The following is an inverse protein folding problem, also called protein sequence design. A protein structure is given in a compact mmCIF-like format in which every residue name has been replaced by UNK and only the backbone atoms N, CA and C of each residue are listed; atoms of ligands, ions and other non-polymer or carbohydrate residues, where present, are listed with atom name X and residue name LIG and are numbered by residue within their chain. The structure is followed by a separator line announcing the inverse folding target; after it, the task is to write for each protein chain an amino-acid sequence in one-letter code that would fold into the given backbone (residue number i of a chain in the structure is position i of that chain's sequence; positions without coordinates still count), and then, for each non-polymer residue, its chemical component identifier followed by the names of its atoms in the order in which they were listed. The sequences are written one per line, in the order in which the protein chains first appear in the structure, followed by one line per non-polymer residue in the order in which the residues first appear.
data_IF_899570321717
#
_entry.id   IF_899570321717
#
_cell.length_a   1.000
_cell.length_b   1.000
_cell.length_c   1.000
_cell.angle_alpha   90.00
_cell.angle_beta   90.00
_cell.angle_gamma   90.00
#
_symmetry.space_group_name_H-M   'P 1'
#
loop_
_entity.id
_entity.type
_entity.pdbx_description
1 polymer ?
#
# COMPACT_ATOMS: atom_id res chain seq x y z
N UNK A 1 -65.32 -7.83 -18.87
CA UNK A 1 -64.12 -6.33 -19.86
C UNK A 1 -63.60 -5.62 -18.01
N UNK A 2 -62.85 -5.61 -17.48
CA UNK A 2 -62.10 -4.85 -16.48
C UNK A 2 -60.73 -4.72 -16.87
N UNK A 3 -60.48 -3.23 -17.10
CA UNK A 3 -58.96 -2.74 -17.04
C UNK A 3 -58.46 -2.51 -15.99
N UNK A 4 -57.23 -3.16 -15.75
CA UNK A 4 -56.22 -3.28 -14.87
C UNK A 4 -55.75 -1.81 -15.27
N UNK A 5 -55.58 -0.46 -14.57
CA UNK A 5 -54.35 0.89 -15.13
C UNK A 5 -53.77 0.54 -13.85
N UNK A 6 -52.34 -0.31 -14.20
CA UNK A 6 -50.86 0.27 -13.65
C UNK A 6 -50.78 1.93 -13.30
N UNK A 7 -50.86 2.32 -12.18
CA UNK A 7 -50.44 3.63 -12.37
C UNK A 7 -48.84 3.55 -12.29
N UNK A 8 -48.37 4.53 -13.20
CA UNK A 8 -46.89 4.34 -13.44
C UNK A 8 -46.57 5.86 -12.25
N UNK A 9 -46.28 5.45 -11.13
CA UNK A 9 -45.46 6.42 -10.08
C UNK A 9 -44.33 6.90 -10.55
N UNK A 10 -44.88 8.38 -10.54
CA UNK A 10 -43.65 9.67 -10.77
C UNK A 10 -43.01 9.71 -9.72
N UNK A 11 -41.88 9.74 -9.49
CA UNK A 11 -40.72 9.76 -8.78
C UNK A 11 -40.16 11.20 -8.45
N UNK A 12 -40.95 12.33 -7.42
CA UNK A 12 -40.50 13.32 -7.11
C UNK A 12 -39.41 13.91 -7.69
N UNK A 13 -39.44 15.32 -8.08
CA UNK A 13 -38.02 15.72 -8.64
C UNK A 13 -37.04 16.16 -7.36
N UNK A 14 -37.48 16.23 -5.97
CA UNK A 14 -36.77 16.14 -5.08
C UNK A 14 -35.84 14.88 -4.87
N UNK A 15 -36.73 13.82 -4.43
CA UNK A 15 -36.05 12.13 -4.86
C UNK A 15 -35.34 11.92 -5.61
N UNK A 16 -35.13 12.22 -7.04
CA UNK A 16 -34.24 12.04 -8.03
C UNK A 16 -33.01 12.40 -7.89
N UNK A 17 -33.13 14.68 -7.57
CA UNK A 17 -31.98 14.97 -7.14
C UNK A 17 -31.27 14.40 -6.01
N UNK A 18 -31.80 14.40 -4.66
CA UNK A 18 -31.27 13.85 -4.06
C UNK A 18 -30.60 11.80 -4.51
N UNK A 19 -30.64 11.34 -5.12
CA UNK A 19 -30.51 9.99 -5.79
C UNK A 19 -29.31 10.73 -6.61
N UNK A 20 -29.66 11.49 -7.51
CA UNK A 20 -28.08 12.01 -8.20
C UNK A 20 -26.62 12.84 -7.34
N UNK A 21 -27.40 13.48 -6.14
CA UNK A 21 -26.50 14.00 -5.40
C UNK A 21 -25.33 12.72 -4.57
N UNK A 22 -26.09 11.55 -3.95
CA UNK A 22 -25.77 10.47 -3.90
C UNK A 22 -24.47 9.74 -4.44
N UNK A 23 -25.71 9.33 -5.88
CA UNK A 23 -24.35 8.91 -6.88
C UNK A 23 -23.22 9.26 -7.18
N UNK A 24 -23.63 11.19 -7.13
CA UNK A 24 -21.97 11.96 -7.79
C UNK A 24 -21.14 12.09 -6.94
N UNK A 25 -21.43 11.92 -4.98
CA UNK A 25 -20.80 11.84 -4.40
C UNK A 25 -20.11 10.30 -4.11
N UNK A 26 -20.50 9.34 -4.44
CA UNK A 26 -20.15 7.68 -4.79
C UNK A 26 -19.16 7.96 -5.08
N UNK A 27 -19.53 8.65 -6.78
CA UNK A 27 -18.49 8.66 -7.48
C UNK A 27 -17.11 8.77 -7.74
N UNK A 28 -17.29 10.84 -6.94
CA UNK A 28 -16.11 11.41 -6.76
C UNK A 28 -15.13 10.56 -5.28
N UNK A 29 -15.94 10.06 -4.39
CA UNK A 29 -15.26 9.19 -3.59
C UNK A 29 -14.44 8.15 -4.05
N UNK A 30 -15.04 7.71 -5.47
CA UNK A 30 -14.53 6.19 -6.15
C UNK A 30 -13.26 6.93 -6.65
N UNK A 31 -13.29 7.62 -7.40
CA UNK A 31 -12.19 8.56 -8.16
C UNK A 31 -11.56 9.06 -7.34
N UNK A 32 -11.57 9.43 -6.07
CA UNK A 32 -10.72 9.86 -4.67
C UNK A 32 -9.62 8.73 -4.47
N UNK A 33 -10.48 7.48 -4.13
CA UNK A 33 -9.55 6.32 -3.65
C UNK A 33 -8.54 5.86 -4.93
N UNK A 34 -9.34 5.50 -6.63
CA UNK A 34 -8.04 5.59 -7.64
C UNK A 34 -7.32 6.45 -7.67
N UNK A 35 -7.66 7.72 -7.51
CA UNK A 35 -6.15 8.55 -7.62
C UNK A 35 -5.28 8.19 -6.41
N UNK A 36 -5.44 7.86 -5.25
CA UNK A 36 -4.78 7.56 -4.09
C UNK A 36 -4.64 5.79 -4.08
N UNK A 37 -4.20 5.40 -4.99
CA UNK A 37 -3.63 3.90 -4.98
C UNK A 37 -4.54 2.92 -4.01
N UNK A 38 -6.13 3.10 -3.75
CA UNK A 38 -6.96 2.50 -2.82
C UNK A 38 -7.11 1.44 -3.13
N UNK A 39 -7.38 1.00 -4.35
CA UNK A 39 -7.63 -1.10 -4.74
C UNK A 39 -6.69 -1.57 -4.53
N UNK A 40 -5.12 -1.08 -4.74
CA UNK A 40 -4.16 -1.75 -4.55
C UNK A 40 -3.72 -1.76 -3.47
N UNK A 41 -4.08 -0.94 -2.13
CA UNK A 41 -3.83 -0.93 -0.64
C UNK A 41 -5.11 -1.96 -0.18
N UNK A 42 -6.31 -1.72 -0.76
CA UNK A 42 -6.88 -2.93 -0.65
C UNK A 42 -7.00 -4.23 -0.67
N UNK A 43 -6.41 -4.02 -1.76
CA UNK A 43 -5.40 -5.82 -2.17
C UNK A 43 -4.45 -6.39 -1.03
N UNK A 44 -3.65 -5.34 -0.83
CA UNK A 44 -2.57 -5.71 -0.36
C UNK A 44 -3.15 -5.81 1.42
N UNK A 45 -3.94 -4.71 1.56
CA UNK A 45 -4.88 -5.35 3.41
C UNK A 45 -5.67 -6.34 3.16
N UNK A 46 -6.24 -7.44 2.07
CA UNK A 46 -6.64 -8.26 2.08
C UNK A 46 -5.74 -9.65 1.83
N UNK A 47 -4.72 -9.28 1.45
CA UNK A 47 -3.20 -9.88 1.41
C UNK A 47 -2.63 -10.86 2.57
N UNK A 48 -1.99 -9.69 3.43
CA UNK A 48 -2.07 -9.42 4.88
C UNK A 48 -3.12 -10.41 5.51
N UNK A 49 -4.40 -10.26 5.47
CA UNK A 49 -5.55 -10.44 6.31
C UNK A 49 -5.33 -12.02 6.15
N UNK A 50 -5.38 -12.82 4.75
CA UNK A 50 -4.99 -13.73 4.23
C UNK A 50 -3.94 -14.94 5.32
N UNK A 51 -2.61 -14.05 4.71
CA UNK A 51 -1.36 -14.55 5.39
C UNK A 51 -1.92 -14.68 7.10
N UNK A 52 -2.39 -14.05 7.55
CA UNK A 52 -2.36 -14.08 9.13
C UNK A 52 -3.78 -15.54 9.38
N UNK A 53 -4.56 -15.79 8.46
CA UNK A 53 -5.43 -16.77 8.79
C UNK A 53 -5.05 -18.10 8.59
N UNK A 54 -4.41 -17.85 7.40
CA UNK A 54 -3.76 -19.34 6.20
C UNK A 54 -2.50 -19.38 5.80
N UNK A 55 -1.58 -18.79 7.33
CA UNK A 55 0.26 -18.47 7.16
C UNK A 55 0.81 -19.94 6.27
N UNK A 56 1.73 -19.00 5.20
CA UNK A 56 2.98 -20.23 4.69
C UNK A 56 3.51 -20.89 5.90
N UNK A 57 3.88 -22.32 5.77
CA UNK A 57 4.75 -22.80 6.55
C UNK A 57 5.93 -22.44 5.78
N UNK A 58 6.81 -22.43 7.18
CA UNK A 58 8.14 -22.12 7.17
C UNK A 58 8.77 -22.36 5.92
N UNK A 59 8.85 -24.07 6.17
CA UNK A 59 9.43 -24.65 4.72
C UNK A 59 9.12 -24.52 3.37
N UNK A 60 8.26 -23.53 3.36
CA UNK A 60 7.95 -23.54 2.24
C UNK A 60 7.97 -21.95 1.75
N UNK A 61 8.23 -21.00 2.59
CA UNK A 61 8.67 -19.43 2.34
C UNK A 61 9.96 -19.51 1.00
N UNK A 62 9.47 -18.67 -0.39
CA UNK A 62 10.28 -18.36 -0.85
C UNK A 62 11.61 -17.77 -0.55
N UNK A 63 12.35 -17.97 -1.06
CA UNK A 63 13.58 -16.93 -1.60
C UNK A 63 13.11 -14.95 -1.13
N UNK A 64 13.58 -14.42 -0.46
CA UNK A 64 13.40 -13.20 -0.15
C UNK A 64 14.48 -12.71 -1.75
N UNK A 65 13.39 -11.67 -2.29
CA UNK A 65 14.44 -10.88 -3.55
C UNK A 65 15.50 -9.87 -2.38
N UNK A 66 16.27 -8.88 -2.91
CA UNK A 66 17.20 -8.33 -2.08
C UNK A 66 16.12 -7.02 -1.92
N UNK A 67 15.22 -7.00 -2.55
CA UNK A 67 14.57 -6.02 -2.12
C UNK A 67 13.37 -5.84 -0.97
N UNK A 68 13.19 -6.87 -1.10
CA UNK A 68 12.54 -7.38 0.59
C UNK A 68 13.46 -7.39 1.39
N UNK A 69 14.55 -8.22 1.43
CA UNK A 69 15.35 -7.90 2.40
C UNK A 69 15.66 -6.46 2.68
N UNK A 70 16.04 -5.61 2.16
CA UNK A 70 16.01 -4.28 2.09
C UNK A 70 15.03 -3.84 3.41
N UNK A 71 13.76 -3.71 2.90
CA UNK A 71 12.45 -3.18 3.32
C UNK A 71 12.75 -3.85 4.81
N UNK A 72 12.65 -4.93 4.92
CA UNK A 72 12.74 -6.06 6.61
C UNK A 72 13.71 -5.57 7.27
N UNK A 73 15.14 -5.18 6.47
CA UNK A 73 16.78 -4.31 7.62
C UNK A 73 16.18 -3.49 8.09
N UNK A 74 15.74 -2.49 7.25
CA UNK A 74 15.32 -1.15 7.79
C UNK A 74 14.23 -0.70 8.52
N UNK A 75 13.38 -1.59 8.16
CA UNK A 75 12.17 -1.70 9.43
C UNK A 75 12.62 -2.75 10.78
N UNK A 76 13.21 -3.28 10.90
CA UNK A 76 13.67 -4.13 11.85
C UNK A 76 13.68 -3.53 13.07
N UNK A 77 14.10 -2.16 13.32
CA UNK A 77 13.48 -1.81 14.84
C UNK A 77 12.12 -0.88 15.40
N UNK A 78 11.89 -0.58 14.66
CA UNK A 78 10.53 0.33 14.10
C UNK A 78 9.30 -0.90 13.84
N UNK A 79 9.40 -1.57 12.56
CA UNK A 79 8.65 -1.99 12.15
C UNK A 79 7.54 -1.51 11.37
N UNK A 80 7.55 -0.10 11.15
CA UNK A 80 6.27 1.18 10.73
C UNK A 80 6.68 1.09 9.32
N UNK A 81 6.03 0.78 8.30
CA UNK A 81 5.57 0.87 6.72
C UNK A 81 4.48 1.38 6.58
N UNK A 82 4.28 2.74 5.22
CA UNK A 82 3.72 3.54 5.08
C UNK A 82 3.53 2.83 3.28
N UNK A 83 2.68 2.71 2.32
CA UNK A 83 2.38 2.82 0.86
C UNK A 83 1.97 3.53 0.32
N UNK A 84 2.85 5.13 -0.25
CA UNK A 84 1.47 5.73 -0.71
C UNK A 84 2.19 6.18 -2.29
N UNK A 85 1.68 7.35 -2.81
CA UNK A 85 1.60 7.75 -3.72
C UNK A 85 2.10 9.13 -3.32
N UNK A 86 2.93 10.32 -4.09
CA UNK A 86 2.86 11.55 -4.45
C UNK A 86 1.97 12.05 -4.95
N UNK A 87 0.32 12.59 -4.76
CA UNK A 87 -0.40 13.08 -5.44
C UNK A 87 0.36 14.42 -5.89
N UNK A 88 0.90 15.46 -5.32
CA UNK A 88 1.55 16.66 -6.11
C UNK A 88 2.62 16.35 -7.13
N UNK A 89 3.00 15.31 -6.92
CA UNK A 89 4.27 14.63 -7.69
C UNK A 89 4.27 15.52 -9.61
N UNK A 90 4.60 16.73 -10.42
CA UNK A 90 4.79 16.93 -11.09
C UNK A 90 5.06 15.44 -12.29
N UNK A 91 5.89 15.04 -12.32
CA UNK A 91 6.42 14.02 -12.66
C UNK A 91 5.76 12.18 -12.81
N UNK A 92 5.46 12.17 -13.79
CA UNK A 92 4.51 10.88 -13.89
C UNK A 92 4.97 9.69 -12.65
N UNK A 93 6.58 9.57 -12.94
CA UNK A 93 7.40 8.35 -12.17
C UNK A 93 6.90 8.81 -10.47
N UNK A 94 6.87 10.23 -10.28
CA UNK A 94 6.47 10.40 -8.74
C UNK A 94 5.55 10.15 -8.11
N UNK A 95 4.56 9.53 -8.93
CA UNK A 95 2.81 9.56 -8.40
C UNK A 95 2.73 8.05 -8.40
N UNK A 96 4.18 7.32 -8.21
CA UNK A 96 4.06 6.16 -8.51
C UNK A 96 3.56 5.39 -6.85
N UNK A 97 3.30 4.50 -6.56
CA UNK A 97 3.35 4.19 -5.06
C UNK A 97 4.02 3.37 -4.59
N UNK A 98 5.18 4.11 -3.71
CA UNK A 98 6.44 3.64 -2.88
C UNK A 98 6.46 3.51 -1.65
N UNK A 99 7.28 2.19 -1.33
CA UNK A 99 7.05 2.33 0.13
C UNK A 99 8.19 2.73 0.67
N UNK A 100 7.72 3.36 2.09
CA UNK A 100 8.10 4.27 2.98
C UNK A 100 8.55 3.57 4.29
N UNK A 101 9.78 3.68 5.14
CA UNK A 101 9.94 2.46 5.74
C UNK A 101 10.33 3.82 7.29
N UNK A 102 10.19 3.42 8.77
CA UNK A 102 10.60 3.98 9.19
C UNK A 102 11.83 3.24 10.01
N UNK A 103 12.96 3.79 9.71
CA UNK A 103 14.47 3.45 10.27
C UNK A 103 14.34 3.16 12.00
N UNK A 104 13.94 4.72 12.02
CA UNK A 104 14.31 5.07 13.59
C UNK A 104 13.26 5.81 13.98
N UNK A 105 13.05 6.44 15.11
CA UNK A 105 12.33 7.53 15.42
C UNK A 105 11.66 8.56 14.87
N UNK A 106 13.27 9.02 14.31
CA UNK A 106 13.48 10.32 13.89
C UNK A 106 13.48 10.08 12.27
N UNK A 107 13.81 9.11 11.83
CA UNK A 107 14.33 9.05 10.11
C UNK A 107 13.03 8.21 9.53
N UNK A 108 12.76 8.45 8.30
CA UNK A 108 11.48 7.90 6.95
C UNK A 108 12.36 7.92 6.08
N UNK A 109 13.10 6.45 5.17
CA UNK A 109 13.54 6.54 4.20
C UNK A 109 12.21 5.86 2.86
N UNK A 110 12.23 6.46 1.73
CA UNK A 110 11.82 6.06 1.25
C UNK A 110 12.34 5.44 -0.24
N UNK A 111 11.84 4.18 -0.40
CA UNK A 111 12.40 3.30 -1.82
C UNK A 111 11.59 3.81 -3.22
N UNK A 112 12.20 5.05 -3.33
CA UNK A 112 11.16 5.78 -4.72
C UNK A 112 12.71 6.50 -5.62
N UNK A 113 12.17 6.22 -6.95
CA UNK A 113 13.14 6.84 -7.80
C UNK A 113 12.91 7.18 -8.81
N UNK A 114 12.73 8.44 -9.40
CA UNK A 114 12.21 9.12 -10.30
C UNK A 114 12.63 9.12 -11.78
N UNK A 115 13.95 8.94 -11.97
CA UNK A 115 14.66 9.14 -12.80
C UNK A 115 14.97 7.20 -13.08
N UNK A 116 14.83 6.44 -12.42
CA UNK A 116 14.76 5.17 -12.92
C UNK A 116 13.20 4.29 -11.81
N UNK A 117 12.11 4.39 -12.64
CA UNK A 117 10.72 4.06 -11.96
C UNK A 117 10.58 1.99 -11.55
N UNK A 118 11.89 1.69 -12.65
CA UNK A 118 11.86 0.32 -12.26
C UNK A 118 12.83 0.18 -10.61
N UNK A 119 13.23 1.01 -9.95
CA UNK A 119 13.68 0.72 -8.41
C UNK A 119 12.26 1.05 -7.55
N UNK A 120 11.45 2.00 -8.04
CA UNK A 120 10.13 1.94 -7.19
C UNK A 120 9.25 0.81 -7.19
N UNK A 121 9.30 0.09 -8.50
CA UNK A 121 8.73 -0.70 -8.94
C UNK A 121 8.95 -2.39 -8.20
N UNK A 122 10.36 -2.59 -8.65
CA UNK A 122 11.21 -3.80 -7.61
C UNK A 122 10.79 -3.54 -6.09
N UNK A 123 10.90 -2.50 -5.44
CA UNK A 123 10.37 -2.46 -3.89
C UNK A 123 8.87 -2.65 -3.92
N UNK A 124 8.45 -1.98 -4.65
CA UNK A 124 7.29 -2.37 -4.22
C UNK A 124 6.31 -3.75 -4.38
N UNK A 125 7.09 -4.40 -5.65
CA UNK A 125 7.12 -6.05 -5.63
C UNK A 125 7.43 -6.76 -4.37
N UNK A 126 9.13 -6.27 -4.01
CA UNK A 126 9.70 -6.99 -2.71
C UNK A 126 8.28 -6.71 -1.26
N UNK A 127 7.54 -5.81 -1.21
CA UNK A 127 7.20 -5.55 -0.55
C UNK A 127 5.85 -6.18 -0.33
N UNK A 128 5.12 -6.22 -1.10
CA UNK A 128 4.66 -7.56 -2.24
C UNK A 128 4.36 -9.29 -1.68
N UNK A 129 5.65 -9.38 -1.76
CA UNK A 129 6.87 -10.76 -1.38
C UNK A 129 6.23 -10.73 -0.07
N UNK A 130 6.94 -9.82 1.08
CA UNK A 130 7.02 -9.91 2.44
C UNK A 130 4.93 -10.03 2.49
N UNK A 131 4.25 -9.26 2.41
CA UNK A 131 2.98 -9.25 2.78
C UNK A 131 2.01 -11.03 2.38
N UNK A 132 2.75 -11.37 1.41
CA UNK A 132 2.30 -12.60 1.01
C UNK A 132 2.93 -13.96 1.96
N UNK A 133 4.23 -13.47 2.60
CA UNK A 133 4.96 -14.29 3.34
C UNK A 133 4.30 -14.40 4.96
N UNK A 134 3.32 -13.23 4.81
CA UNK A 134 3.41 -12.70 6.70
C UNK A 134 3.93 -12.82 7.22
N UNK A 135 4.60 -11.58 7.04
CA UNK A 135 6.19 -11.00 7.28
C UNK A 135 5.45 -9.52 7.73
N UNK A 136 4.66 -8.76 6.84
CA UNK A 136 3.30 -8.02 6.93
C UNK A 136 2.49 -7.42 7.73
N UNK A 137 2.40 -6.96 8.63
CA UNK A 137 0.48 -6.97 9.40
C UNK A 137 -0.01 -5.65 8.24
N UNK A 138 -1.17 -5.16 8.31
CA UNK A 138 -2.06 -4.39 8.10
C UNK A 138 -2.42 -4.23 8.97
N UNK A 139 -2.53 -2.68 8.94
CA UNK A 139 -3.62 -2.24 10.72
C UNK A 139 -4.82 -1.45 10.18
N UNK A 140 -4.24 -0.18 9.52
CA UNK A 140 -4.96 0.74 8.90
C UNK A 140 -4.61 1.65 7.91
N UNK A 141 -6.05 2.02 6.69
CA UNK A 141 -5.59 3.00 5.58
C UNK A 141 -4.05 2.17 5.02
N UNK A 142 -2.89 3.14 5.05
CA UNK A 142 -2.22 3.19 4.43
C UNK A 142 -0.53 2.52 5.31
N UNK A 143 -0.92 2.19 6.00
CA UNK A 143 -0.01 1.93 7.46
C UNK A 143 -0.24 0.28 7.73
N UNK A 144 1.52 -0.25 7.86
CA UNK A 144 1.85 -1.49 7.49
C UNK A 144 2.93 -1.43 8.51
N UNK A 145 2.78 -2.85 9.15
CA UNK A 145 4.11 -3.30 10.61
C UNK A 145 4.56 -4.29 10.07
N UNK A 146 5.84 -4.50 10.29
CA UNK A 146 6.35 -5.65 10.51
C UNK A 146 5.32 -7.08 11.38
N UNK A 147 5.12 -7.75 11.42
CA UNK A 147 4.61 -9.53 11.48
C UNK A 147 5.95 -9.35 12.59
N UNK A 148 5.11 -10.32 13.97
CA UNK A 148 6.50 -11.44 14.75
C UNK A 148 7.40 -11.77 13.66
N UNK A 149 7.00 -12.95 12.81
CA UNK A 149 7.98 -13.73 12.19
C UNK A 149 8.61 -12.23 11.34
N UNK A 150 8.46 -11.12 10.91
CA UNK A 150 9.12 -10.30 10.20
C UNK A 150 9.98 -9.66 11.00
N UNK A 151 9.68 -9.19 12.40
CA UNK A 151 11.16 -8.67 13.05
C UNK A 151 11.66 -10.21 13.40
N UNK A 152 11.80 -11.35 13.51
CA UNK A 152 12.57 -12.30 13.84
C UNK A 152 13.46 -12.74 12.56
N UNK A 153 12.76 -12.05 11.32
CA UNK A 153 13.54 -11.99 9.88
C UNK A 153 14.65 -11.08 10.00
N UNK A 154 14.09 -9.87 10.11
CA UNK A 154 14.84 -8.79 10.09
C UNK A 154 15.70 -9.08 10.68
N UNK A 155 15.79 -9.37 12.10
CA UNK A 155 17.21 -9.31 13.29
C UNK A 155 18.08 -9.78 12.74
N UNK A 156 17.80 -11.34 11.80
CA UNK A 156 18.75 -12.32 11.14
C UNK A 156 19.51 -11.85 9.70
N UNK A 157 19.41 -10.12 8.82
CA UNK A 157 20.15 -9.79 7.77
C UNK A 157 20.96 -8.89 8.24
N UNK A 158 21.82 -9.86 7.90
CA UNK A 158 23.22 -8.56 8.10
C UNK A 158 23.28 -7.36 6.72
N UNK A 159 24.20 -6.22 7.05
CA UNK A 159 24.05 -5.09 6.42
C UNK A 159 24.57 -5.10 5.49
N UNK A 160 25.56 -6.48 4.67
CA UNK A 160 26.18 -6.10 3.49
C UNK A 160 25.52 -6.77 2.80
N UNK A 161 24.04 -7.65 3.19
CA UNK A 161 23.60 -8.17 1.88
C UNK A 161 22.55 -7.29 1.36
N UNK A 162 22.04 -6.31 1.95
CA UNK A 162 21.12 -5.10 1.46
C UNK A 162 22.02 -4.01 1.14
N UNK A 163 22.84 -3.56 1.25
CA UNK A 163 24.16 -2.32 1.43
C UNK A 163 23.71 -1.47 -0.02
N UNK A 164 23.60 -2.14 -1.27
CA UNK A 164 22.71 -1.77 -2.42
C UNK A 164 21.38 -1.51 -2.49
N UNK A 165 20.51 -2.35 -1.78
CA UNK A 165 19.24 -1.93 -1.77
C UNK A 165 19.03 -0.71 -0.91
N UNK A 166 19.99 -0.59 0.00
CA UNK A 166 19.82 0.70 0.92
C UNK A 166 20.40 1.63 0.47
N UNK A 167 21.11 1.96 -0.39
CA UNK A 167 21.59 2.94 -1.10
C UNK A 167 20.28 3.25 -2.60
N UNK A 168 19.92 2.62 -2.66
CA UNK A 168 18.59 3.10 -3.53
C UNK A 168 17.30 4.09 -2.67
N UNK A 169 17.59 3.71 -1.74
CA UNK A 169 16.35 4.84 -0.83
C UNK A 169 17.21 6.20 -0.26
N UNK A 170 15.86 6.82 -1.26
CA UNK A 170 15.88 8.48 -0.31
C UNK A 170 15.44 8.99 0.87
N UNK A 171 16.08 9.38 1.43
CA UNK A 171 15.73 10.17 2.80
C UNK A 171 14.44 10.96 2.40
N UNK A 172 13.30 10.93 3.49
CA UNK A 172 12.32 11.74 3.57
C UNK A 172 12.48 12.53 4.32
N UNK A 173 12.43 13.90 4.01
CA UNK A 173 12.20 15.03 6.01
C UNK A 173 13.50 15.99 4.96
N UNK A 174 14.21 16.25 4.28
CA UNK A 174 14.85 17.39 4.16
C UNK A 174 14.66 18.67 3.38
N UNK A 175 13.16 18.39 2.71
CA UNK A 175 13.34 19.24 1.52
C UNK A 175 11.36 19.38 1.28
N UNK A 176 10.31 19.81 2.39
CA UNK A 176 9.20 20.27 2.18
C UNK A 176 9.36 21.59 2.99
N UNK A 177 9.99 22.58 2.95
CA UNK A 177 9.61 24.07 3.42
C UNK A 177 9.19 25.05 2.44
#
# INVERSE_FOLDING_TARGET
MGRSSMQKGSLSSQALLGAAQSFHGEMAASWEALGSGGPTLSALAAVCARAIVDPVPADQLPEFCPEALAILYVARHRGVIEVRGVRTAFEAPGRLLAVYVEEDATRTIAFRNQESPQVTVRFFEGFCQLCRAGMILHHLHRDFTLSRSGFERAAQIRPEEVAEGIAEATEFGLHES
#
